data_IF_530434706736
#
_entry.id   IF_530434706736
#
_cell.length_a   1.000
_cell.length_b   1.000
_cell.length_c   1.000
_cell.angle_alpha   90.00
_cell.angle_beta   90.00
_cell.angle_gamma   90.00
#
_symmetry.space_group_name_H-M   'P 1'
#
loop_
_entity.id
_entity.type
_entity.pdbx_description
1 polymer ?
#
# COMPACT_ATOMS: atom_id res chain seq x y z
N UNK A 1 15.77 -7.89 20.73
CA UNK A 1 15.34 -8.89 20.11
C UNK A 1 16.01 -8.83 18.88
N UNK A 2 16.85 -9.18 18.63
CA UNK A 2 17.38 -9.68 17.21
C UNK A 2 16.22 -10.19 15.60
N UNK A 3 15.81 -9.77 15.27
CA UNK A 3 14.92 -10.15 13.90
C UNK A 3 16.10 -10.98 13.35
N UNK A 4 15.79 -12.21 13.24
CA UNK A 4 16.10 -13.19 12.07
C UNK A 4 16.74 -12.34 10.60
N UNK A 5 17.05 -11.23 10.31
CA UNK A 5 17.51 -10.61 9.19
C UNK A 5 18.41 -11.66 8.57
N UNK A 6 18.34 -12.39 7.57
CA UNK A 6 19.66 -12.61 6.52
C UNK A 6 20.17 -11.84 5.89
N UNK A 7 21.57 -12.26 6.33
CA UNK A 7 22.25 -11.09 5.84
C UNK A 7 23.42 -11.82 4.61
N UNK A 8 23.41 -10.50 3.38
CA UNK A 8 23.22 -11.03 2.58
C UNK A 8 25.10 -10.70 2.27
N UNK A 9 26.11 -11.36 1.68
CA UNK A 9 27.27 -9.91 0.89
C UNK A 9 26.65 -9.00 0.00
N UNK A 10 27.77 -8.36 -0.76
CA UNK A 10 27.70 -7.69 -2.00
C UNK A 10 27.48 -8.24 -2.84
N UNK A 11 27.88 -9.28 -3.05
CA UNK A 11 27.88 -10.04 -4.77
C UNK A 11 26.35 -10.74 -4.69
N UNK A 12 25.90 -11.32 -2.93
CA UNK A 12 24.76 -11.80 -3.38
C UNK A 12 23.32 -10.64 -3.17
N UNK A 13 24.03 -9.39 -2.99
CA UNK A 13 22.69 -8.27 -2.67
C UNK A 13 22.56 -7.68 -4.27
N UNK A 14 24.01 -7.64 -5.21
CA UNK A 14 24.14 -7.18 -6.55
C UNK A 14 23.17 -8.44 -7.30
N UNK A 15 23.68 -9.87 -7.09
CA UNK A 15 22.93 -10.69 -7.82
C UNK A 15 21.25 -10.30 -7.79
N UNK A 16 20.81 -9.98 -6.69
CA UNK A 16 19.66 -10.01 -6.23
C UNK A 16 18.68 -8.87 -7.12
N UNK A 17 19.57 -7.37 -7.03
CA UNK A 17 19.17 -6.59 -7.82
C UNK A 17 19.56 -6.55 -9.02
N UNK A 18 20.21 -7.47 -9.79
CA UNK A 18 20.79 -7.19 -10.94
C UNK A 18 21.34 -6.16 -11.63
N UNK A 19 22.30 -6.10 -10.65
CA UNK A 19 22.97 -4.49 -10.39
C UNK A 19 24.69 -4.63 -10.56
N UNK A 20 25.44 -4.24 -10.48
CA UNK A 20 26.79 -4.11 -10.31
C UNK A 20 27.10 -4.18 -8.86
N UNK A 21 28.30 -4.74 -7.80
CA UNK A 21 28.71 -4.52 -6.77
C UNK A 21 28.88 -3.21 -6.23
N UNK A 22 29.77 -2.35 -7.23
CA UNK A 22 29.61 -0.69 -7.44
C UNK A 22 28.57 -0.01 -7.36
N UNK A 23 27.21 -0.38 -8.10
CA UNK A 23 25.90 0.08 -7.21
C UNK A 23 25.33 0.07 -6.03
N UNK A 24 25.23 -1.10 -5.96
CA UNK A 24 25.49 -1.83 -4.54
C UNK A 24 26.12 -0.71 -3.74
N UNK A 25 27.26 -1.14 -3.70
CA UNK A 25 28.53 0.03 -2.28
C UNK A 25 27.79 1.36 -2.62
N UNK A 26 27.72 2.29 -3.49
CA UNK A 26 26.51 3.64 -3.91
C UNK A 26 25.31 3.36 -3.00
N UNK A 27 24.39 2.91 -3.13
CA UNK A 27 23.21 2.48 -2.26
C UNK A 27 23.37 2.18 -0.73
N UNK A 28 24.74 0.98 -0.46
CA UNK A 28 24.91 1.56 0.96
C UNK A 28 25.46 2.70 1.14
N UNK A 29 26.03 3.58 0.73
CA UNK A 29 26.93 4.90 0.94
C UNK A 29 25.64 5.74 1.24
N UNK A 30 24.61 5.56 0.46
CA UNK A 30 23.15 6.57 0.32
C UNK A 30 22.28 5.91 1.39
N UNK A 31 23.19 5.34 1.94
CA UNK A 31 21.58 4.52 3.52
C UNK A 31 20.63 3.51 3.01
N UNK A 32 20.70 3.81 1.21
CA UNK A 32 19.29 2.99 0.69
C UNK A 32 19.12 1.61 0.83
N UNK A 33 20.40 0.85 1.51
CA UNK A 33 20.62 -0.48 2.13
C UNK A 33 20.54 -0.46 3.59
N UNK A 34 19.77 -1.18 4.51
CA UNK A 34 20.35 -1.45 5.69
C UNK A 34 21.83 -2.25 5.75
N UNK A 35 22.92 -1.96 6.37
CA UNK A 35 24.14 -2.81 6.51
C UNK A 35 24.46 -2.71 7.99
N UNK A 36 24.73 -4.29 8.02
CA UNK A 36 25.42 -4.62 9.53
C UNK A 36 27.54 -4.29 9.32
N UNK A 37 28.29 -3.88 10.34
CA UNK A 37 29.05 -4.44 10.36
C UNK A 37 29.66 -5.88 10.65
N UNK A 38 30.71 -6.91 10.16
CA UNK A 38 30.65 -7.67 10.89
C UNK A 38 32.19 -8.02 11.23
N UNK A 39 32.77 -8.15 11.81
CA UNK A 39 34.41 -7.81 12.13
C UNK A 39 34.77 -6.60 12.01
N UNK A 40 36.29 -6.23 11.52
CA UNK A 40 36.86 -4.93 11.83
C UNK A 40 36.69 -4.55 10.14
N UNK A 41 36.46 -5.43 8.81
CA UNK A 41 36.40 -4.94 7.52
C UNK A 41 35.16 -5.41 6.75
N UNK A 42 34.17 -6.44 7.32
CA UNK A 42 33.00 -6.84 6.51
C UNK A 42 31.33 -6.63 6.66
N UNK A 43 31.19 -5.79 5.64
CA UNK A 43 29.84 -5.34 5.84
C UNK A 43 28.95 -5.97 5.18
N UNK A 44 27.81 -6.55 5.71
CA UNK A 44 26.54 -7.30 5.49
C UNK A 44 25.80 -6.55 5.30
N UNK A 45 24.67 -6.96 4.03
CA UNK A 45 23.76 -5.92 3.81
C UNK A 45 22.26 -6.90 4.36
N UNK A 46 21.50 -6.62 4.95
CA UNK A 46 20.34 -7.07 5.46
C UNK A 46 19.12 -7.46 3.67
N UNK A 47 18.87 -8.18 3.68
CA UNK A 47 18.17 -9.10 2.86
C UNK A 47 16.28 -8.44 2.42
N UNK A 48 16.24 -7.84 3.85
CA UNK A 48 15.05 -7.39 3.69
C UNK A 48 15.17 -5.51 3.47
N UNK A 49 16.17 -4.89 3.41
CA UNK A 49 16.40 -3.87 2.87
C UNK A 49 16.84 -3.90 1.28
N UNK A 50 17.22 -4.85 0.86
CA UNK A 50 17.43 -5.06 -0.78
C UNK A 50 16.52 -5.67 -1.10
N UNK A 51 15.54 -6.84 -0.62
CA UNK A 51 14.34 -6.68 -1.56
C UNK A 51 13.67 -5.62 -1.30
N UNK A 52 12.94 -4.50 -0.15
CA UNK A 52 11.97 -3.27 -0.58
C UNK A 52 13.19 -2.19 -1.53
N UNK A 53 14.42 -2.25 -1.32
CA UNK A 53 15.14 -1.79 -2.67
C UNK A 53 14.53 -2.14 -4.21
N UNK A 54 14.38 -3.29 -4.11
CA UNK A 54 14.22 -3.64 -5.73
C UNK A 54 12.68 -3.53 -5.84
N UNK A 55 12.03 -3.94 -4.94
CA UNK A 55 10.37 -3.40 -5.00
C UNK A 55 10.32 -2.02 -5.80
N UNK A 56 10.58 -1.06 -4.20
CA UNK A 56 10.55 0.27 -4.57
C UNK A 56 11.39 0.77 -6.22
N UNK A 57 12.18 0.29 -7.12
CA UNK A 57 12.74 0.54 -7.75
C UNK A 57 12.78 -0.54 -9.21
N UNK A 58 11.57 -1.45 -9.26
CA UNK A 58 11.11 -2.40 -10.63
C UNK A 58 11.14 -1.25 -11.64
N UNK A 59 11.48 -1.31 -12.71
CA UNK A 59 10.85 -0.53 -13.97
C UNK A 59 10.04 -1.10 -14.49
N UNK A 60 8.87 0.20 -13.86
CA UNK A 60 7.40 -0.09 -14.41
C UNK A 60 7.10 1.45 -15.04
N UNK A 61 6.46 1.25 -16.19
CA UNK A 61 5.75 2.54 -17.03
C UNK A 61 6.05 3.69 -16.10
N UNK A 62 5.35 4.74 -16.68
CA UNK A 62 4.91 6.11 -16.05
C UNK A 62 3.76 6.00 -15.08
N UNK A 63 3.97 5.89 -14.23
CA UNK A 63 2.83 6.00 -13.10
C UNK A 63 1.92 6.88 -13.47
N UNK A 64 0.54 6.70 -13.12
CA UNK A 64 -0.83 7.32 -13.03
C UNK A 64 -0.47 8.50 -12.12
N UNK A 65 -1.14 9.70 -12.79
CA UNK A 65 -1.94 10.93 -11.46
C UNK A 65 -2.98 9.96 -10.76
N UNK A 66 -3.16 10.49 -9.67
CA UNK A 66 -4.03 9.80 -8.44
C UNK A 66 -5.33 9.65 -8.87
N UNK A 67 -5.93 10.77 -9.84
CA UNK A 67 -7.29 10.46 -10.07
C UNK A 67 -7.57 9.25 -10.83
N UNK A 68 -6.26 9.33 -12.07
CA UNK A 68 -6.63 8.21 -12.70
C UNK A 68 -6.39 6.64 -12.02
N UNK A 69 -5.07 6.83 -11.62
CA UNK A 69 -4.69 5.41 -10.26
C UNK A 69 -5.79 4.61 -9.49
N UNK A 70 -6.91 5.75 -8.85
CA UNK A 70 -8.48 5.43 -8.42
C UNK A 70 -8.83 4.95 -9.25
N UNK A 71 -9.34 5.76 -10.48
CA UNK A 71 -10.27 4.84 -11.32
C UNK A 71 -9.86 3.71 -11.94
N UNK A 72 -8.28 3.19 -12.07
CA UNK A 72 -8.34 2.26 -12.72
C UNK A 72 -8.96 1.10 -11.55
N UNK A 73 -8.20 1.19 -10.31
CA UNK A 73 -8.95 0.54 -9.20
C UNK A 73 -10.52 0.46 -8.78
N UNK A 74 -10.78 1.39 -8.62
CA UNK A 74 -12.68 1.28 -9.12
C UNK A 74 -13.44 0.67 -10.25
N UNK A 75 -12.47 0.95 -11.04
CA UNK A 75 -12.86 -0.02 -12.12
C UNK A 75 -12.55 -1.15 -12.04
N UNK A 76 -11.94 -2.21 -11.56
CA UNK A 76 -11.69 -3.27 -11.49
C UNK A 76 -12.29 -3.91 -9.99
N UNK A 77 -12.71 -2.78 -9.43
CA UNK A 77 -13.67 -3.68 -8.20
C UNK A 77 -15.00 -3.51 -8.47
N UNK A 78 -15.62 -3.35 -9.78
CA UNK A 78 -16.58 -2.99 -10.42
C UNK A 78 -17.58 -1.40 -9.69
N UNK A 79 -16.30 -0.43 -9.44
CA UNK A 79 -17.40 0.49 -8.54
C UNK A 79 -17.17 1.38 -10.22
N UNK A 80 -18.33 2.54 -10.29
CA UNK A 80 -18.36 3.80 -11.12
C UNK A 80 -17.66 4.37 -10.68
N UNK A 81 -16.98 5.26 -12.01
CA UNK A 81 -16.07 6.58 -11.85
C UNK A 81 -16.65 7.42 -12.59
N UNK A 82 -16.88 8.59 -12.30
CA UNK A 82 -17.58 9.66 -12.80
C UNK A 82 -16.54 10.63 -12.94
N UNK A 83 -15.35 10.89 -12.16
CA UNK A 83 -14.29 11.83 -12.27
C UNK A 83 -13.35 11.50 -13.01
N UNK A 84 -13.92 10.89 -14.27
CA UNK A 84 -12.94 11.24 -15.66
C UNK A 84 -13.34 10.74 -16.84
N UNK A 85 -12.62 11.28 -17.66
CA UNK A 85 -13.91 11.19 -19.20
C UNK A 85 -13.81 10.04 -19.48
N UNK A 86 -14.46 10.27 -20.89
CA UNK A 86 -14.98 8.63 -21.66
C UNK A 86 -13.45 8.15 -22.47
N UNK A 87 -12.76 9.68 -22.85
CA UNK A 87 -11.73 8.44 -23.22
C UNK A 87 -10.70 8.27 -22.36
N UNK A 88 -10.14 8.46 -21.10
CA UNK A 88 -9.62 8.28 -20.43
C UNK A 88 -9.99 6.77 -19.44
N UNK A 89 -11.45 6.96 -19.52
CA UNK A 89 -12.48 5.60 -19.13
C UNK A 89 -11.73 4.21 -20.01
N UNK A 90 -11.74 4.62 -21.75
CA UNK A 90 -11.65 3.86 -22.64
C UNK A 90 -10.04 3.02 -22.63
N UNK A 91 -9.08 4.22 -22.19
CA UNK A 91 -7.94 3.73 -22.16
C UNK A 91 -7.59 3.32 -21.14
N UNK A 92 -8.12 3.41 -19.89
CA UNK A 92 -7.95 2.50 -18.22
C UNK A 92 -7.99 0.73 -18.98
N UNK A 93 -9.90 0.85 -19.53
CA UNK A 93 -10.47 -0.38 -19.75
C UNK A 93 -9.49 -1.41 -21.04
N UNK A 94 -8.99 -0.72 -21.63
CA UNK A 94 -7.91 -1.02 -22.62
C UNK A 94 -7.01 -1.52 -21.42
N UNK A 95 -6.27 -1.25 -21.05
CA UNK A 95 -5.14 -1.48 -20.45
C UNK A 95 -5.37 -2.27 -19.25
N UNK A 96 -6.41 -2.50 -18.54
CA UNK A 96 -7.09 -3.35 -17.16
C UNK A 96 -7.24 -5.15 -18.18
N UNK A 97 -7.22 -4.78 -19.52
CA UNK A 97 -7.19 -6.02 -20.01
C UNK A 97 -6.47 -6.72 -20.46
N UNK A 98 -5.05 -6.20 -20.46
CA UNK A 98 -3.61 -7.51 -20.61
C UNK A 98 -2.54 -6.85 -19.24
N UNK A 99 -2.94 -6.08 -18.45
CA UNK A 99 -2.18 -5.57 -17.42
C UNK A 99 -2.04 -6.70 -16.61
N UNK A 100 -0.33 -6.74 -16.20
CA UNK A 100 -0.27 -7.85 -14.88
C UNK A 100 -0.79 -7.35 -13.50
N UNK A 101 -1.07 -7.78 -12.42
CA UNK A 101 -1.50 -7.42 -11.19
C UNK A 101 -0.19 -6.34 -10.72
N UNK A 102 1.13 -6.81 -10.92
CA UNK A 102 2.47 -6.18 -10.25
C UNK A 102 1.95 -4.76 -10.97
N UNK A 103 2.37 -5.07 -12.71
CA UNK A 103 2.14 -3.23 -13.28
C UNK A 103 1.07 -2.64 -12.87
N UNK A 104 -0.14 -2.98 -12.41
CA UNK A 104 -1.39 -2.35 -11.91
C UNK A 104 -0.81 -1.88 -10.61
N UNK A 105 0.23 -2.28 -9.69
CA UNK A 105 0.05 -2.05 -8.46
C UNK A 105 1.39 -0.82 -8.82
N UNK A 106 2.29 -0.82 -9.29
CA UNK A 106 3.15 0.01 -10.02
C UNK A 106 2.53 1.59 -10.85
N UNK A 107 2.30 0.88 -11.42
CA UNK A 107 0.92 2.20 -12.36
C UNK A 107 0.21 3.16 -11.32
N UNK A 108 -0.24 2.21 -10.63
CA UNK A 108 -1.12 2.77 -9.21
C UNK A 108 -0.29 3.45 -8.11
N UNK A 109 0.36 3.36 -8.11
CA UNK A 109 1.49 3.91 -7.58
C UNK A 109 1.62 4.70 -6.31
N UNK A 110 1.24 6.10 -7.36
CA UNK A 110 1.37 7.62 -6.78
C UNK A 110 -0.52 7.95 -6.71
N UNK A 111 -1.29 7.13 -6.44
CA UNK A 111 -2.35 7.19 -5.97
C UNK A 111 -2.54 7.80 -4.32
N UNK A 112 -1.76 7.76 -3.46
CA UNK A 112 -1.81 8.40 -2.25
C UNK A 112 -0.14 8.43 -1.92
N UNK A 113 0.11 8.88 -0.83
CA UNK A 113 1.72 9.39 -0.06
C UNK A 113 1.11 8.10 1.29
N UNK A 114 1.85 7.31 1.19
CA UNK A 114 2.08 6.59 2.42
C UNK A 114 2.63 7.36 3.52
N UNK A 115 2.41 7.34 5.16
CA UNK A 115 2.83 7.77 5.97
C UNK A 115 2.76 6.98 6.97
N UNK A 116 3.94 6.33 7.90
CA UNK A 116 3.52 5.14 8.92
C UNK A 116 3.60 6.06 10.35
N UNK A 117 3.13 5.65 11.23
CA UNK A 117 2.72 6.33 12.62
C UNK A 117 2.72 4.95 13.28
N UNK A 118 3.08 5.28 15.00
CA UNK A 118 2.70 4.65 16.09
C UNK A 118 1.44 5.27 16.99
N UNK A 119 0.69 4.59 16.78
CA UNK A 119 -1.01 4.91 18.11
C UNK A 119 -1.01 4.28 19.46
N UNK A 120 -1.39 4.62 20.08
CA UNK A 120 -1.70 3.93 21.58
C UNK A 120 -3.11 2.81 21.27
N UNK A 121 -2.84 1.96 21.89
CA UNK A 121 -3.93 0.82 21.30
C UNK A 121 -5.39 1.24 22.35
N UNK A 122 -5.01 1.92 22.62
CA UNK A 122 -7.12 2.29 23.46
C UNK A 122 -7.05 3.78 22.73
N UNK A 123 -7.08 4.15 21.47
CA UNK A 123 -7.09 4.87 20.59
C UNK A 123 -7.91 4.32 19.41
N UNK A 124 -6.50 3.46 19.01
CA UNK A 124 -7.19 2.48 17.48
C UNK A 124 -8.55 2.29 17.23
N UNK A 125 -8.84 2.19 18.17
CA UNK A 125 -10.72 1.82 17.52
C UNK A 125 -11.49 3.39 17.19
N UNK A 126 -11.42 4.04 18.12
CA UNK A 126 -11.45 5.66 17.69
C UNK A 126 -10.84 6.37 16.38
N UNK A 127 -9.66 6.26 15.89
CA UNK A 127 -8.65 6.57 15.05
C UNK A 127 -9.85 6.19 13.75
N UNK A 128 -9.91 4.56 13.30
CA UNK A 128 -10.24 3.98 12.58
C UNK A 128 -11.80 4.05 11.91
N UNK A 129 -12.28 5.12 13.18
CA UNK A 129 -13.77 5.99 12.32
C UNK A 129 -13.74 7.26 11.68
N UNK A 130 -12.50 8.00 11.57
CA UNK A 130 -11.61 8.57 11.18
C UNK A 130 -10.91 8.48 9.73
N UNK A 131 -10.89 7.36 9.48
CA UNK A 131 -10.38 6.71 7.93
C UNK A 131 -11.21 5.94 7.16
N UNK A 132 -10.98 6.14 5.93
CA UNK A 132 -11.48 4.78 4.82
C UNK A 132 -10.33 3.69 5.20
N UNK A 133 -11.20 2.51 5.83
CA UNK A 133 -9.86 1.61 5.76
C UNK A 133 -9.68 1.11 5.03
N UNK A 134 -8.87 0.29 4.87
CA UNK A 134 -8.03 -0.27 3.75
C UNK A 134 -6.97 -1.55 3.74
N UNK A 135 -6.62 -2.32 3.04
CA UNK A 135 -5.71 -3.68 3.15
C UNK A 135 -6.82 -4.65 3.64
N UNK A 136 -5.72 -5.01 4.46
CA UNK A 136 -6.73 -6.04 5.59
C UNK A 136 -7.20 -5.72 6.86
N UNK A 137 -7.31 -4.18 7.51
CA UNK A 137 -7.83 -4.11 8.36
C UNK A 137 -9.55 -4.04 8.45
N UNK A 138 -9.76 -4.62 9.93
CA UNK A 138 -10.53 -4.56 10.28
C UNK A 138 -11.47 -6.00 9.79
N UNK A 139 -12.55 -6.08 9.36
CA UNK A 139 -13.19 -7.29 8.54
C UNK A 139 -12.56 -7.64 7.22
N UNK A 140 -11.94 -6.96 6.94
CA UNK A 140 -10.98 -7.42 5.31
C UNK A 140 -10.26 -8.39 5.32
N UNK A 141 -9.88 -8.69 6.53
CA UNK A 141 -8.78 -9.77 6.57
C UNK A 141 -9.03 -11.35 6.05
N UNK A 142 -10.31 -11.58 6.37
CA UNK A 142 -11.16 -12.78 5.36
C UNK A 142 -11.61 -12.50 3.77
N UNK A 143 -11.30 -11.78 3.40
CA UNK A 143 -11.59 -11.36 2.12
C UNK A 143 -10.22 -11.84 1.27
N UNK A 144 -9.03 -11.51 1.87
CA UNK A 144 -7.81 -12.18 1.63
C UNK A 144 -7.16 -13.29 2.05
N UNK A 145 -7.39 -13.83 2.89
CA UNK A 145 -7.27 -15.35 3.33
C UNK A 145 -6.35 -14.96 4.50
N UNK A 146 -6.19 -14.06 4.98
CA UNK A 146 -4.76 -13.11 5.72
C UNK A 146 -5.63 -13.42 7.55
N UNK A 147 -5.07 -13.25 8.57
CA UNK A 147 -5.29 -13.41 9.92
C UNK A 147 -5.16 -11.91 10.17
N UNK A 148 -6.55 -12.12 11.09
CA UNK A 148 -6.71 -10.27 11.55
C UNK A 148 -5.47 -9.85 12.52
N UNK A 149 -5.12 -8.56 12.33
CA UNK A 149 -4.06 -7.59 13.14
C UNK A 149 -4.72 -6.46 13.52
N UNK A 150 -3.83 -6.00 14.79
CA UNK A 150 -4.76 -5.06 14.92
C UNK A 150 -3.73 -3.53 14.79
N UNK A 151 -3.12 -3.56 13.70
CA UNK A 151 -2.28 -2.92 12.50
C UNK A 151 -3.94 -2.12 12.23
N UNK A 152 -4.17 -0.46 11.53
CA UNK A 152 -4.83 -0.24 10.95
C UNK A 152 -4.25 0.08 10.28
N UNK A 153 -5.09 0.27 8.74
CA UNK A 153 -4.23 0.97 7.30
C UNK A 153 -5.83 1.74 6.85
N UNK A 154 -5.55 2.74 6.47
CA UNK A 154 -6.65 3.34 5.61
C UNK A 154 -6.01 4.76 5.54
N UNK A 155 -7.48 5.56 4.43
CA UNK A 155 -7.14 6.57 3.76
C UNK A 155 -7.81 8.21 4.60
N UNK A 156 -6.69 9.17 4.30
CA UNK A 156 -7.13 10.34 4.75
C UNK A 156 -7.05 12.02 3.87
N UNK A 157 -8.20 12.58 3.39
CA UNK A 157 -7.39 13.85 3.04
C UNK A 157 -6.38 14.52 3.67
N UNK A 158 -5.03 14.93 2.94
CA UNK A 158 -3.91 15.86 3.48
C UNK A 158 -4.88 17.05 4.85
N UNK A 159 -5.58 17.71 4.07
CA UNK A 159 -6.07 18.48 4.80
C UNK A 159 -6.37 18.52 6.41
N UNK A 160 -7.04 17.20 7.13
CA UNK A 160 -7.12 16.55 7.94
C UNK A 160 -5.92 15.82 8.74
N UNK A 161 -5.14 15.48 7.69
CA UNK A 161 -3.91 15.03 8.11
C UNK A 161 -3.28 15.39 10.02
N UNK A 162 -3.51 16.58 10.17
CA UNK A 162 -2.82 17.34 10.94
C UNK A 162 -3.74 17.33 12.26
N UNK A 163 -4.79 17.46 11.72
CA UNK A 163 -5.97 17.35 12.83
C UNK A 163 -6.26 15.72 13.80
N UNK A 164 -5.62 14.68 12.54
CA UNK A 164 -5.48 13.51 13.23
C UNK A 164 -4.29 13.12 13.93
N UNK A 165 -3.06 13.80 13.66
CA UNK A 165 -2.16 13.78 14.51
C UNK A 165 -2.37 14.24 15.68
N UNK A 166 -2.53 15.29 15.56
CA UNK A 166 -2.67 16.04 17.09
C UNK A 166 -3.81 15.42 17.69
N UNK A 167 -5.00 14.83 17.50
CA UNK A 167 -6.04 14.09 18.10
C UNK A 167 -6.07 12.76 18.72
N UNK A 168 -5.15 12.28 17.99
CA UNK A 168 -4.67 10.84 18.41
C UNK A 168 -3.19 10.49 19.02
N UNK A 169 -2.47 12.00 18.82
CA UNK A 169 -1.18 11.86 19.37
C UNK A 169 -0.26 10.87 18.47
N UNK A 170 -0.62 10.63 17.08
CA UNK A 170 0.10 9.42 16.48
C UNK A 170 1.89 10.00 16.07
N UNK A 171 2.19 9.45 16.15
CA UNK A 171 4.20 10.02 16.04
C UNK A 171 4.92 8.80 14.78
N UNK A 172 6.03 9.60 14.17
CA UNK A 172 6.07 9.18 13.50
C UNK A 172 7.42 8.72 14.00
N UNK A 173 8.26 8.26 12.93
CA UNK A 173 9.95 7.96 12.83
C UNK A 173 10.68 9.37 13.68
N UNK A 174 10.18 10.47 12.78
CA UNK A 174 11.00 11.88 13.36
C UNK A 174 10.62 12.23 14.82
N UNK A 175 9.65 11.34 15.27
CA UNK A 175 9.50 11.66 16.69
C UNK A 175 10.06 10.57 17.57
N UNK A 176 10.82 9.80 17.33
CA UNK A 176 11.64 8.60 17.63
C UNK A 176 11.30 7.56 17.52
N UNK A 177 10.30 7.40 17.34
CA UNK A 177 9.49 6.11 17.03
C UNK A 177 10.27 5.24 15.95
N UNK A 178 10.27 3.40 16.59
CA UNK A 178 11.09 2.10 16.09
C UNK A 178 10.04 2.01 14.90
N UNK A 179 10.21 2.15 13.80
CA UNK A 179 9.98 1.52 13.00
C UNK A 179 8.90 -0.19 13.19
N UNK A 180 9.76 -0.91 14.43
CA UNK A 180 9.20 -2.22 14.96
C UNK A 180 8.00 -1.81 15.73
N UNK A 181 7.58 -0.54 16.10
CA UNK A 181 5.97 -0.88 16.82
C UNK A 181 4.71 0.17 15.59
N UNK A 182 5.52 0.53 14.71
CA UNK A 182 4.31 1.33 13.73
C UNK A 182 3.04 0.02 14.00
N UNK A 183 2.09 0.75 13.81
CA UNK A 183 0.72 0.10 14.04
C UNK A 183 -0.49 0.98 13.35
N UNK A 184 0.00 2.08 12.74
CA UNK A 184 -1.12 3.16 12.03
C UNK A 184 -0.73 3.25 10.75
N UNK A 185 -0.73 2.97 9.41
CA UNK A 185 -0.53 3.29 7.80
C UNK A 185 -1.39 4.06 7.37
N UNK A 186 -1.33 5.56 7.27
CA UNK A 186 -1.83 6.29 6.24
C UNK A 186 -1.34 6.75 4.51
N UNK A 187 -2.60 6.51 4.22
CA UNK A 187 -2.39 6.91 2.91
C UNK A 187 -2.84 8.31 2.50
N UNK A 188 -2.30 9.33 2.09
CA UNK A 188 -2.97 10.77 2.43
C UNK A 188 -3.30 10.80 0.88
N UNK A 189 -4.08 11.66 0.40
CA UNK A 189 -4.76 11.82 -0.92
C UNK A 189 -4.35 13.47 -0.63
N UNK A 190 -4.02 14.11 -1.57
CA UNK A 190 -3.90 15.42 -1.66
C UNK A 190 -5.30 15.54 -2.78
N UNK A 191 -5.68 15.43 -3.44
CA UNK A 191 -6.85 15.88 -4.35
C UNK A 191 -7.72 15.45 -3.83
N UNK A 192 -8.50 16.98 -2.73
CA UNK A 192 -9.81 16.79 -2.13
C UNK A 192 -11.19 16.30 -3.14
N UNK A 193 -11.09 16.98 -4.39
CA UNK A 193 -12.47 16.57 -5.04
C UNK A 193 -12.13 14.43 -4.90
N UNK A 194 -11.38 13.91 -5.32
CA UNK A 194 -10.99 13.09 -5.88
C UNK A 194 -11.01 11.94 -4.11
N UNK A 195 -10.83 12.62 -3.28
CA UNK A 195 -10.96 12.38 -1.81
C UNK A 195 -12.40 12.23 -1.14
N UNK A 196 -13.26 13.48 -1.56
CA UNK A 196 -14.51 13.46 -1.19
C UNK A 196 -15.30 12.68 -2.29
N UNK A 197 -15.33 12.46 -2.65
CA UNK A 197 -15.55 11.58 -4.42
C UNK A 197 -15.76 9.99 -4.03
N UNK A 198 -14.73 9.88 -3.46
CA UNK A 198 -13.99 8.37 -2.74
C UNK A 198 -14.95 8.34 -1.30
N UNK A 199 -15.12 9.19 -0.87
CA UNK A 199 -15.65 8.95 0.71
C UNK A 199 -16.99 8.93 0.40
N UNK A 200 -17.95 9.98 -0.62
CA UNK A 200 -19.11 9.69 -1.10
C UNK A 200 -19.47 8.35 -1.27
N UNK A 201 -18.88 8.10 -2.40
CA UNK A 201 -19.56 6.36 -3.13
C UNK A 201 -18.68 5.22 -2.37
N UNK A 202 -18.18 5.46 -1.21
CA UNK A 202 -17.69 4.02 -0.11
C UNK A 202 -18.99 4.15 0.57
N UNK A 203 -19.40 5.50 1.09
CA UNK A 203 -20.13 5.57 2.05
C UNK A 203 -21.76 5.15 1.68
N UNK A 204 -21.85 5.11 0.08
CA UNK A 204 -23.07 4.52 -0.36
C UNK A 204 -23.64 3.33 -0.54
N UNK A 205 -22.48 1.96 -0.60
CA UNK A 205 -22.46 1.05 -1.17
C UNK A 205 -22.74 -0.24 0.09
N UNK A 206 -22.98 0.82 1.27
CA UNK A 206 -23.39 0.23 2.44
C UNK A 206 -24.73 -0.33 3.01
N UNK A 207 -25.48 0.05 2.14
CA UNK A 207 -26.77 0.10 2.30
C UNK A 207 -27.36 -1.04 1.79
N UNK A 208 -27.20 -2.03 0.54
CA UNK A 208 -28.04 -2.83 0.05
C UNK A 208 -27.71 -4.72 0.14
N UNK A 209 -26.77 -5.20 0.87
CA UNK A 209 -26.25 -6.67 1.41
C UNK A 209 -26.15 -6.81 2.39
N UNK A 210 -26.20 -5.97 3.14
CA UNK A 210 -25.70 -6.23 4.65
C UNK A 210 -26.74 -5.40 5.45
N UNK A 211 -27.77 -6.12 6.10
CA UNK A 211 -28.62 -5.86 7.27
C UNK A 211 -28.10 -5.42 8.48
N UNK A 212 -27.54 -4.25 9.11
CA UNK A 212 -27.60 -4.08 10.69
C UNK A 212 -26.21 -4.82 11.17
N UNK A 213 -24.85 -3.94 11.05
CA UNK A 213 -24.31 -3.82 12.08
C UNK A 213 -23.40 -2.40 11.20
N UNK A 214 -23.71 -0.90 11.64
CA UNK A 214 -22.59 0.39 11.51
C UNK A 214 -20.84 -0.19 11.17
N UNK A 215 -21.42 -0.67 9.06
CA UNK A 215 -20.25 -1.08 8.41
C UNK A 215 -19.12 -0.10 8.13
N UNK A 216 -18.33 0.08 9.18
CA UNK A 216 -17.28 0.90 8.44
C UNK A 216 -16.99 1.16 7.14
N UNK A 217 -16.45 2.15 6.19
CA UNK A 217 -16.23 2.74 5.05
C UNK A 217 -14.90 1.83 4.42
N UNK A 218 -15.26 1.17 3.94
CA UNK A 218 -13.91 0.74 3.23
C UNK A 218 -13.44 0.77 1.96
N UNK A 219 -12.33 0.81 1.39
CA UNK A 219 -11.90 1.33 0.51
C UNK A 219 -12.36 0.16 -0.58
N UNK A 220 -12.53 0.34 -1.89
CA UNK A 220 -13.17 -0.33 -3.03
C UNK A 220 -11.44 -2.22 -2.86
N UNK A 221 -12.47 -3.30 -3.13
CA UNK A 221 -11.29 -4.78 -3.19
C UNK A 221 -9.88 -4.32 -3.73
N UNK A 222 -9.65 -4.12 -5.34
CA UNK A 222 -8.54 -3.58 -5.65
C UNK A 222 -7.53 -2.50 -4.81
N UNK A 223 -8.17 -1.48 -4.39
CA UNK A 223 -7.13 -0.55 -3.56
C UNK A 223 -7.04 -1.37 -2.47
N UNK A 224 -7.74 -1.94 -1.48
CA UNK A 224 -7.29 -2.74 -0.67
C UNK A 224 -6.13 -3.97 -1.35
N UNK A 225 -6.19 -4.40 -2.39
CA UNK A 225 -5.66 -5.29 -2.82
C UNK A 225 -4.00 -4.79 -3.08
N UNK A 226 -4.31 -3.08 -3.72
CA UNK A 226 -3.21 -2.96 -4.36
C UNK A 226 -2.12 -2.29 -2.90
N UNK A 227 -2.75 -2.00 -1.80
CA UNK A 227 -1.91 -1.79 -0.56
C UNK A 227 -1.51 -2.97 -0.06
N UNK A 228 -2.38 -3.72 -0.02
CA UNK A 228 -1.45 -5.48 0.62
C UNK A 228 -0.33 -5.51 -0.53
N UNK A 229 -0.44 -5.60 -1.77
CA UNK A 229 0.62 -6.03 -2.70
C UNK A 229 1.69 -4.85 -2.94
N UNK A 230 1.76 -3.72 -2.00
CA UNK A 230 2.90 -2.77 -1.78
C UNK A 230 3.55 -3.28 -0.35
N UNK A 231 3.08 -4.13 0.52
CA UNK A 231 3.29 -4.63 1.97
C UNK A 231 5.20 -5.42 1.95
N UNK A 232 5.84 -4.87 2.78
CA UNK A 232 6.59 -5.50 2.94
C UNK A 232 6.61 -7.01 3.28
N UNK A 233 5.30 -7.45 4.19
CA UNK A 233 5.36 -9.11 4.67
C UNK A 233 4.69 -9.63 3.39
N UNK A 234 5.11 -11.14 3.42
CA UNK A 234 5.21 -11.58 1.93
C UNK A 234 4.04 -12.33 2.17
N UNK A 235 3.01 -12.37 3.02
CA UNK A 235 1.88 -12.85 2.95
C UNK A 235 1.00 -12.24 2.31
N UNK A 236 0.75 -10.90 2.87
CA UNK A 236 0.34 -9.31 3.03
C UNK A 236 0.36 -8.96 1.12
N UNK A 237 1.71 -9.21 0.46
CA UNK A 237 2.02 -9.20 -0.69
C UNK A 237 1.16 -10.03 -1.15
N UNK A 238 2.05 -11.39 -1.31
CA UNK A 238 1.04 -12.36 -1.99
C UNK A 238 -0.37 -12.36 -1.92
N UNK A 239 -0.91 -12.21 -0.69
CA UNK A 239 -2.57 -12.10 -0.91
C UNK A 239 -3.39 -11.08 -1.90
N UNK A 240 -2.25 -9.70 -2.08
CA UNK A 240 -2.53 -8.62 -2.71
C UNK A 240 -2.79 -8.37 -4.04
N UNK A 241 -1.47 -9.26 -4.40
CA UNK A 241 -1.48 -9.66 -6.10
C UNK A 241 -1.84 -10.81 -6.57
N UNK A 242 -2.67 -11.59 -5.57
CA UNK A 242 -3.15 -13.23 -5.97
C UNK A 242 -4.73 -12.41 -6.06
N UNK A 243 -5.12 -11.81 -5.37
CA UNK A 243 -6.51 -10.67 -5.28
C UNK A 243 -6.79 -9.93 -6.86
N UNK A 244 -5.73 -9.52 -7.08
CA UNK A 244 -5.24 -8.15 -7.82
C UNK A 244 -5.63 -9.26 -9.35
N UNK A 245 -5.15 -10.35 -9.75
CA UNK A 245 -4.85 -11.64 -10.35
C UNK A 245 -6.92 -11.86 -11.00
N UNK A 246 -7.28 -12.48 -9.72
CA UNK A 246 -8.45 -12.64 -9.71
C UNK A 246 -9.55 -11.83 -10.04
N UNK A 247 -9.13 -10.78 -9.79
CA UNK A 247 -10.04 -9.77 -10.23
C UNK A 247 -10.06 -8.85 -11.72
N UNK A 248 -8.67 -9.16 -11.96
CA UNK A 248 -8.14 -8.81 -13.65
C UNK A 248 -8.73 -10.10 -14.30
N UNK A 249 -8.48 -11.24 -14.16
CA UNK A 249 -9.27 -12.47 -14.78
C UNK A 249 -11.24 -12.56 -14.93
N UNK A 250 -11.42 -11.71 -13.65
CA UNK A 250 -13.12 -11.64 -13.32
C UNK A 250 -13.61 -10.57 -14.01
N UNK A 251 -13.02 -9.62 -14.54
CA UNK A 251 -13.14 -8.15 -14.97
C UNK A 251 -12.72 -8.36 -16.70
N UNK A 252 -12.07 -9.44 -17.30
CA UNK A 252 -12.03 -9.62 -18.44
C UNK A 252 -12.68 -10.85 -18.85
N UNK A 253 -13.55 -11.48 -18.21
CA UNK A 253 -14.11 -12.88 -18.11
C UNK A 253 -16.20 -11.90 -18.60
N UNK A 254 -16.03 -10.45 -18.11
CA UNK A 254 -17.20 -10.04 -17.91
C UNK A 254 -17.59 -9.03 -18.81
N UNK A 255 -16.81 -9.02 -19.82
CA UNK A 255 -16.90 -8.21 -20.69
C UNK A 255 -16.42 -9.00 -22.29
#
# INVERSE_FOLDING_TARGET
>A
MFVNDTLLTREEAAAQLAVSTQRVSALCSNHLLTTYAFGSRKILISLDSVNRYKQQNSKSGRAYAPSLAFAALFMLSGCEVSWINRQQKYRIEAYLRSITPQELVNRSRNRAKTMEYWCRKSRLAELSKHLILSAATGNMHSQFQLTRTDKIEGYASSNNLGNLINKFHLKNKEDGVDSSIINVRVHVIDDSEVFDFIRQNVSSRITEETRATSTKSFMPIAVCAADLAKSLDVRERQAGLTKLSELLTKYNNAK
#
